data_IF_925904579887
#
_entry.id   IF_925904579887
#
_cell.length_a   1.000
_cell.length_b   1.000
_cell.length_c   1.000
_cell.angle_alpha   90.00
_cell.angle_beta   90.00
_cell.angle_gamma   90.00
#
_symmetry.space_group_name_H-M   'P 1'
#
loop_
_entity.id
_entity.type
_entity.pdbx_description
1 polymer ?
#
# COMPACT_ATOMS: atom_id res chain seq x y z
N UNK A 1 0.75 -24.59 -5.95
CA UNK A 1 1.17 -22.93 -5.62
C UNK A 1 -0.87 -23.19 -4.40
N UNK A 2 -0.43 -22.16 -3.35
CA UNK A 2 -1.28 -22.37 -2.56
C UNK A 2 -1.50 -21.09 -2.23
N UNK A 3 -2.69 -20.21 -1.98
CA UNK A 3 -2.68 -18.33 -1.67
C UNK A 3 -2.95 -18.96 0.17
N UNK A 4 -2.23 -17.78 0.45
CA UNK A 4 -2.47 -17.10 1.76
C UNK A 4 -3.67 -16.85 1.96
N UNK A 5 -3.98 -16.85 3.09
CA UNK A 5 -5.00 -16.07 3.52
C UNK A 5 -4.94 -15.52 4.75
N UNK A 6 -4.66 -14.13 4.85
CA UNK A 6 -4.70 -13.75 6.38
C UNK A 6 -5.89 -12.96 6.67
N UNK A 7 -6.25 -13.32 7.73
CA UNK A 7 -7.20 -12.24 9.00
C UNK A 7 -6.88 -11.34 9.00
N UNK A 8 -8.19 -10.27 9.76
CA UNK A 8 -7.76 -8.76 10.26
C UNK A 8 -6.67 -9.24 11.52
N UNK A 9 -6.78 -9.90 12.43
CA UNK A 9 -5.80 -10.07 13.72
C UNK A 9 -4.31 -11.07 13.08
N UNK A 10 -4.11 -11.55 11.93
CA UNK A 10 -2.95 -11.73 11.89
C UNK A 10 -2.64 -10.60 11.03
N UNK A 11 -2.88 -9.82 10.61
CA UNK A 11 -2.29 -8.60 9.83
C UNK A 11 -2.16 -7.93 11.20
N UNK A 12 -2.96 -6.99 12.38
CA UNK A 12 -2.50 -6.57 13.31
C UNK A 12 -1.49 -7.30 13.91
N UNK A 13 -1.30 -8.22 14.21
CA UNK A 13 0.32 -8.93 14.75
C UNK A 13 1.37 -8.62 14.15
N UNK A 14 1.00 -8.75 12.79
CA UNK A 14 2.77 -8.63 11.86
C UNK A 14 2.64 -6.94 11.17
N UNK A 15 1.71 -6.23 11.28
CA UNK A 15 1.69 -5.04 10.71
C UNK A 15 2.13 -3.69 11.40
N UNK A 16 3.26 -4.18 12.41
CA UNK A 16 3.88 -2.90 13.48
C UNK A 16 3.84 -2.02 13.43
N UNK A 17 3.78 -0.50 13.90
CA UNK A 17 3.69 0.66 13.63
C UNK A 17 5.07 1.49 12.77
N UNK A 18 5.78 1.06 13.71
CA UNK A 18 7.47 1.17 13.96
C UNK A 18 7.68 0.75 11.79
N UNK A 19 7.66 -0.77 11.76
CA UNK A 19 7.52 -1.06 10.37
C UNK A 19 7.03 -0.76 9.63
N UNK A 20 5.81 -0.42 9.72
CA UNK A 20 4.83 0.39 9.14
C UNK A 20 5.09 1.91 8.46
N UNK A 21 5.65 2.80 9.29
CA UNK A 21 6.25 3.93 9.01
C UNK A 21 7.32 3.83 7.85
N UNK A 22 8.33 2.95 8.23
CA UNK A 22 9.29 3.01 7.21
C UNK A 22 9.03 2.02 6.05
N UNK A 23 8.07 0.80 6.05
CA UNK A 23 7.32 0.63 4.43
C UNK A 23 6.79 1.72 3.63
N UNK A 24 6.20 2.99 4.48
CA UNK A 24 5.47 4.03 3.95
C UNK A 24 6.76 4.92 3.31
N UNK A 25 7.67 5.31 4.55
CA UNK A 25 8.47 5.67 3.61
C UNK A 25 9.25 5.71 2.48
N UNK A 26 9.39 4.61 2.26
CA UNK A 26 9.91 3.97 1.12
C UNK A 26 9.12 3.75 -0.16
N UNK A 27 8.10 3.60 0.41
CA UNK A 27 6.54 3.79 -0.99
C UNK A 27 7.17 5.28 -1.10
N UNK A 28 7.22 5.99 -0.80
CA UNK A 28 7.41 7.69 -0.95
C UNK A 28 8.11 7.97 -1.90
N UNK A 29 9.82 7.41 -1.65
CA UNK A 29 10.74 8.02 -1.80
C UNK A 29 10.95 6.88 -3.11
N UNK A 30 10.51 5.92 -3.18
CA UNK A 30 10.27 5.11 -4.75
C UNK A 30 9.61 5.82 -5.58
N UNK A 31 8.21 6.18 -5.25
CA UNK A 31 7.18 7.11 -5.71
C UNK A 31 8.31 8.52 -6.60
N UNK A 32 9.15 8.93 -5.72
CA UNK A 32 9.59 10.69 -6.19
C UNK A 32 10.50 10.20 -7.09
N UNK A 33 11.26 9.00 -7.02
CA UNK A 33 12.29 8.60 -8.03
C UNK A 33 11.96 8.50 -9.29
N UNK A 34 10.48 8.06 -9.42
CA UNK A 34 10.14 7.36 -10.62
C UNK A 34 10.12 5.68 -10.67
N UNK A 35 10.47 4.93 -9.85
CA UNK A 35 10.13 3.72 -9.39
C UNK A 35 8.70 2.88 -9.07
N UNK A 36 7.90 3.70 -9.14
CA UNK A 36 6.12 3.29 -9.33
C UNK A 36 5.76 3.47 -10.28
N UNK A 37 4.90 2.51 -10.47
CA UNK A 37 3.43 2.57 -11.57
C UNK A 37 2.19 2.66 -10.24
N UNK A 38 1.75 3.81 -9.89
CA UNK A 38 0.57 3.97 -9.44
C UNK A 38 -0.58 5.44 -10.46
N UNK A 39 -1.62 4.44 -10.83
CA UNK A 39 -2.60 4.98 -11.82
C UNK A 39 -3.43 5.95 -11.00
N UNK A 40 -4.42 6.94 -11.29
CA UNK A 40 -5.50 7.46 -10.73
C UNK A 40 -6.47 6.40 -10.01
N UNK A 41 -6.99 6.47 -9.01
CA UNK A 41 -7.92 5.20 -8.41
C UNK A 41 -8.99 5.69 -9.53
N UNK A 42 -9.69 4.70 -9.10
CA UNK A 42 -11.22 3.92 -10.15
C UNK A 42 -11.99 3.71 -8.76
N UNK A 43 -13.36 4.55 -8.79
CA UNK A 43 -14.29 4.91 -8.51
C UNK A 43 -15.84 4.44 -8.90
N UNK A 44 -16.72 3.88 -8.01
CA UNK A 44 -18.21 3.39 -8.48
C UNK A 44 -18.92 4.10 -7.16
N UNK A 45 -19.82 4.95 -7.64
CA UNK A 45 -20.42 5.94 -6.82
C UNK A 45 -21.62 4.97 -6.20
N UNK A 46 -22.33 4.81 -5.15
CA UNK A 46 -23.75 3.96 -4.61
C UNK A 46 -23.93 5.28 -3.72
N UNK A 47 -24.97 6.20 -4.40
CA UNK A 47 -25.89 6.88 -3.80
C UNK A 47 -27.05 6.20 -3.27
N UNK A 48 -27.20 5.82 -3.62
CA UNK A 48 -28.78 4.71 -3.24
C UNK A 48 -28.22 4.24 -1.32
N UNK A 49 -26.80 4.07 -1.53
CA UNK A 49 -26.30 3.15 -0.49
C UNK A 49 -25.68 4.44 0.83
N UNK A 50 -25.43 5.45 0.59
CA UNK A 50 -24.58 6.67 1.16
C UNK A 50 -23.31 6.19 1.20
N UNK A 51 -22.30 5.80 -0.37
CA UNK A 51 -20.98 5.01 -0.05
C UNK A 51 -20.47 4.85 -1.43
N UNK A 52 -19.22 4.24 -1.84
CA UNK A 52 -18.44 4.10 -2.92
C UNK A 52 -17.83 2.92 -2.86
N UNK A 53 -17.28 2.57 -3.99
CA UNK A 53 -16.38 1.27 -4.39
C UNK A 53 -15.04 1.91 -5.09
N UNK A 54 -13.58 2.03 -4.13
CA UNK A 54 -12.21 2.45 -4.58
C UNK A 54 -11.33 0.73 -5.39
N UNK A 55 -10.90 1.21 -6.47
CA UNK A 55 -9.90 0.50 -6.67
C UNK A 55 -8.66 1.32 -6.81
N UNK A 56 -7.53 1.15 -5.90
CA UNK A 56 -6.09 1.47 -6.26
C UNK A 56 -4.87 0.70 -6.19
N UNK A 57 -4.97 0.13 -7.38
CA UNK A 57 -3.80 -0.05 -8.01
C UNK A 57 -2.29 0.45 -7.57
N UNK A 58 -1.22 -0.66 -7.34
CA UNK A 58 -0.06 0.20 -7.60
C UNK A 58 0.89 -1.13 -7.68
N UNK A 59 2.21 -0.58 -8.58
CA UNK A 59 3.49 -1.68 -8.33
C UNK A 59 4.53 -0.20 -7.82
N UNK A 60 5.49 -1.31 -7.01
CA UNK A 60 6.51 -0.46 -6.48
C UNK A 60 7.74 -1.17 -6.39
N UNK A 61 8.83 -0.26 -6.80
CA UNK A 61 10.20 -1.25 -6.67
C UNK A 61 10.94 -0.32 -5.96
N UNK A 62 10.42 -0.76 -4.19
CA UNK A 62 11.19 -0.47 -3.08
C UNK A 62 12.46 -0.88 -2.94
N UNK A 63 13.43 -0.20 -3.28
CA UNK A 63 15.18 -0.56 -2.53
C UNK A 63 15.10 -0.41 -1.40
N UNK A 64 16.57 -0.88 -0.67
CA UNK A 64 17.51 -0.30 0.33
C UNK A 64 17.42 0.76 0.65
N UNK A 65 17.93 1.11 -0.45
CA UNK A 65 18.39 2.84 -0.12
C UNK A 65 17.38 3.81 -0.38
N UNK A 66 16.33 3.21 -0.22
CA UNK A 66 14.56 4.11 0.27
C UNK A 66 13.92 3.97 1.73
N UNK A 67 15.00 2.94 2.51
CA UNK A 67 14.33 2.74 3.52
C UNK A 67 15.51 2.28 4.37
N UNK A 68 16.56 3.19 4.12
CA UNK A 68 18.01 3.40 4.78
C UNK A 68 18.00 4.86 5.37
N UNK A 69 17.92 4.92 6.88
CA UNK A 69 18.42 6.01 7.55
C UNK A 69 19.46 6.83 7.38
N UNK A 70 19.15 7.95 6.98
CA UNK A 70 20.03 9.08 6.65
C UNK A 70 20.73 9.05 8.18
#
# INVERSE_FOLDING_TARGET
MQTLLLNADDVDENARTDRVIEAVRGAFAAYERGNAIMPAKSYVDLPEYDGDFRSMPAYLDVREADTAES
#
